data_IF_063128904974
#
_entry.id   IF_063128904974
#
_cell.length_a   1.000
_cell.length_b   1.000
_cell.length_c   1.000
_cell.angle_alpha   90.00
_cell.angle_beta   90.00
_cell.angle_gamma   90.00
#
_symmetry.space_group_name_H-M   'P 1'
#
loop_
_entity.id
_entity.type
_entity.pdbx_description
1 polymer ?
#
# COMPACT_ATOMS: atom_id res chain seq x y z
N UNK A 1 4.20 16.43 -6.67
CA UNK A 1 3.83 15.22 -6.13
C UNK A 1 4.43 13.98 -7.16
N UNK A 2 5.21 13.09 -6.51
CA UNK A 2 5.67 12.09 -8.35
C UNK A 2 4.64 10.73 -8.08
N UNK A 3 5.25 9.94 -8.53
CA UNK A 3 4.46 9.18 -8.98
C UNK A 3 4.42 7.58 -7.43
N UNK A 4 5.42 7.74 -6.89
CA UNK A 4 5.78 7.23 -5.68
C UNK A 4 5.07 7.50 -4.99
N UNK A 5 4.77 9.16 -4.50
CA UNK A 5 4.01 10.00 -3.93
C UNK A 5 2.48 9.42 -3.94
N UNK A 6 1.61 9.34 -5.24
CA UNK A 6 0.52 9.14 -5.56
C UNK A 6 0.02 7.69 -5.37
N UNK A 7 1.14 6.40 -5.92
CA UNK A 7 1.15 5.55 -4.98
C UNK A 7 1.04 5.29 -3.69
N UNK A 8 1.87 6.00 -2.58
CA UNK A 8 1.79 5.97 -1.22
C UNK A 8 0.62 6.14 -1.02
N UNK A 9 0.01 7.58 -1.27
CA UNK A 9 -1.65 7.96 -0.88
C UNK A 9 -2.94 6.44 -1.54
N UNK A 10 -2.53 6.00 -2.90
CA UNK A 10 -3.23 4.81 -2.62
C UNK A 10 -3.03 3.75 -1.59
N UNK A 11 -1.74 3.10 -1.76
CA UNK A 11 -1.76 2.36 -0.76
C UNK A 11 -2.84 2.61 0.98
N UNK A 12 -2.09 3.75 1.20
CA UNK A 12 -3.02 4.33 2.37
C UNK A 12 -4.26 4.12 2.41
N UNK A 13 -5.26 4.71 1.49
CA UNK A 13 -6.44 4.10 1.15
C UNK A 13 -7.24 2.85 1.02
N UNK A 14 -6.27 2.10 0.45
CA UNK A 14 -6.47 0.65 0.39
C UNK A 14 -6.48 -0.52 1.41
N UNK A 15 -5.14 0.25 2.79
CA UNK A 15 -4.92 -0.45 3.77
C UNK A 15 -6.35 0.11 4.50
N UNK A 16 -6.81 1.45 4.50
CA UNK A 16 -8.19 2.07 5.30
C UNK A 16 -8.90 1.58 4.96
N UNK A 17 -9.88 1.06 3.61
CA UNK A 17 -10.49 -0.17 3.05
C UNK A 17 -10.76 -1.33 3.68
N UNK A 18 -9.65 -1.86 3.80
CA UNK A 18 -8.99 -3.26 4.04
C UNK A 18 -9.47 -3.43 5.78
N UNK A 19 -9.05 -2.81 6.47
CA UNK A 19 -9.33 -2.10 7.93
C UNK A 19 -10.71 -1.99 7.87
N UNK A 20 -11.70 -1.11 7.28
CA UNK A 20 -13.31 -0.97 7.19
C UNK A 20 -13.89 -2.40 6.97
N UNK A 21 -13.48 -3.57 6.31
CA UNK A 21 -13.77 -4.45 5.45
C UNK A 21 -13.69 -5.83 7.02
N UNK A 22 -12.33 -5.67 7.44
CA UNK A 22 -12.40 -6.21 8.75
C UNK A 22 -12.65 -5.88 9.79
N UNK A 23 -13.73 -4.77 9.91
CA UNK A 23 -14.40 -4.47 11.06
C UNK A 23 -15.96 -4.59 10.71
N UNK A 24 -16.07 -4.13 9.40
CA UNK A 24 -17.38 -4.69 8.84
C UNK A 24 -17.67 -6.41 9.04
N UNK A 25 -16.61 -6.81 8.94
CA UNK A 25 -16.40 -8.52 8.80
C UNK A 25 -17.09 -8.91 10.49
N UNK A 26 -16.62 -8.29 11.53
CA UNK A 26 -16.43 -8.26 12.93
C UNK A 26 -18.05 -7.79 13.70
N UNK A 27 -18.40 -6.84 13.05
CA UNK A 27 -19.55 -5.79 13.43
C UNK A 27 -21.07 -6.55 13.45
N UNK A 28 -20.76 -6.95 12.08
CA UNK A 28 -21.92 -8.04 10.81
C UNK A 28 -22.76 -9.05 11.71
N UNK A 29 -23.37 -9.45 11.63
CA UNK A 29 -24.50 -10.61 12.34
C UNK A 29 -24.73 -11.72 11.49
N UNK A 30 -24.56 -11.19 9.83
CA UNK A 30 -25.04 -11.67 8.82
C UNK A 30 -23.91 -12.66 8.40
N UNK A 31 -24.20 -13.96 8.56
CA UNK A 31 -23.03 -14.86 8.48
C UNK A 31 -22.02 -14.91 6.35
N UNK A 32 -22.96 -14.80 6.01
CA UNK A 32 -23.05 -14.30 4.44
C UNK A 32 -22.09 -13.16 3.80
N UNK A 33 -22.67 -12.12 5.10
CA UNK A 33 -22.08 -10.76 4.85
C UNK A 33 -20.19 -11.03 5.63
N UNK A 34 -20.71 -11.07 6.55
CA UNK A 34 -18.88 -11.45 7.02
C UNK A 34 -18.49 -12.51 6.10
N UNK A 35 -18.16 -13.45 5.75
CA UNK A 35 -17.36 -14.05 5.47
C UNK A 35 -17.37 -13.37 3.50
N UNK A 36 -18.12 -12.15 3.20
CA UNK A 36 -18.00 -11.52 2.10
C UNK A 36 -17.37 -10.14 2.28
N UNK A 37 -17.15 -9.47 3.43
CA UNK A 37 -15.98 -8.90 3.95
C UNK A 37 -14.95 -8.92 4.57
N UNK A 38 -14.93 -10.67 4.83
CA UNK A 38 -13.67 -11.38 4.82
C UNK A 38 -12.55 -11.87 3.77
N UNK A 39 -13.60 -12.05 2.73
CA UNK A 39 -13.04 -12.24 1.58
C UNK A 39 -12.34 -10.79 0.66
N UNK A 40 -13.04 -9.84 0.96
CA UNK A 40 -12.97 -8.29 0.77
C UNK A 40 -11.68 -7.76 1.02
N UNK A 41 -11.51 -8.35 2.41
CA UNK A 41 -10.35 -7.85 3.03
C UNK A 41 -8.51 -8.72 2.89
N UNK A 42 -9.41 -10.12 2.51
CA UNK A 42 -8.20 -10.51 1.78
C UNK A 42 -7.70 -10.34 -0.10
N UNK A 43 -9.00 -9.95 -0.43
CA UNK A 43 -8.28 -9.57 -1.88
C UNK A 43 -7.91 -8.42 -2.20
N UNK A 44 -8.27 -7.38 -0.73
CA UNK A 44 -7.60 -6.01 -0.65
C UNK A 44 -6.10 -6.03 -0.18
N UNK A 45 -5.63 -7.35 0.61
CA UNK A 45 -4.27 -7.11 0.87
C UNK A 45 -3.44 -8.05 -0.29
N UNK A 46 -4.59 -8.71 -1.15
CA UNK A 46 -3.38 -9.09 -2.02
C UNK A 46 -2.70 -7.98 -3.17
N UNK A 47 -3.84 -7.05 -3.00
CA UNK A 47 -3.69 -6.09 -3.70
C UNK A 47 -3.01 -5.12 -3.24
N UNK A 48 -2.67 -4.52 -1.90
CA UNK A 48 -1.88 -3.87 -1.45
C UNK A 48 -0.29 -4.58 -1.01
N UNK A 49 -0.11 -5.94 -1.21
CA UNK A 49 1.07 -6.27 -1.15
C UNK A 49 1.62 -6.18 -3.00
N UNK A 50 0.81 -6.24 -3.97
CA UNK A 50 1.34 -6.14 -5.13
C UNK A 50 1.75 -4.14 -5.61
N UNK A 51 0.59 -3.35 -5.31
CA UNK A 51 1.03 -2.14 -5.24
C UNK A 51 2.02 -1.68 -4.38
N UNK A 52 2.56 -2.18 -3.17
CA UNK A 52 3.63 -1.75 -2.58
C UNK A 52 4.35 -2.57 -3.22
N UNK A 53 4.84 -3.71 -3.87
CA UNK A 53 5.90 -3.73 -4.67
C UNK A 53 6.59 -3.48 -5.85
N UNK A 54 4.82 -2.78 -6.60
CA UNK A 54 4.93 -1.61 -7.80
C UNK A 54 5.87 -0.34 -6.57
N UNK A 55 5.30 0.16 -6.01
CA UNK A 55 5.53 1.70 -4.90
C UNK A 55 7.08 1.54 -4.99
N UNK A 56 7.88 0.20 -4.47
CA UNK A 56 9.29 0.40 -3.77
C UNK A 56 9.70 0.18 -5.23
N UNK A 57 9.85 -0.13 -6.68
CA UNK A 57 10.04 -0.54 -7.74
C UNK A 57 9.97 0.90 -8.16
N UNK A 58 8.95 2.00 -8.47
CA UNK A 58 9.10 3.11 -8.99
C UNK A 58 9.96 4.58 -7.88
N UNK A 59 9.89 4.43 -6.95
CA UNK A 59 10.89 5.02 -5.69
C UNK A 59 12.06 4.91 -6.47
N UNK A 60 12.84 3.82 -6.51
CA UNK A 60 14.12 3.40 -6.67
C UNK A 60 14.80 4.30 -7.89
N UNK A 61 13.26 3.94 -9.17
CA UNK A 61 13.80 5.01 -9.96
C UNK A 61 13.24 6.11 -10.07
N UNK A 62 12.52 6.94 -9.44
CA UNK A 62 12.81 8.70 -9.19
C UNK A 62 14.08 9.00 -9.48
N UNK A 63 14.10 10.86 -9.64
CA UNK A 63 15.67 11.14 -9.76
C UNK A 63 15.68 11.70 -8.12
N UNK A 64 15.07 11.75 -7.56
CA UNK A 64 15.30 12.49 -5.97
C UNK A 64 15.56 11.23 -5.39
N UNK A 65 15.36 9.77 -5.63
CA UNK A 65 16.07 8.66 -4.48
C UNK A 65 17.58 8.34 -5.23
N UNK A 66 17.38 8.46 -6.83
CA UNK A 66 19.12 8.59 -7.01
C UNK A 66 19.85 9.57 -6.34
N UNK A 67 19.36 10.67 -6.87
CA UNK A 67 20.27 11.83 -5.74
C UNK A 67 20.59 11.49 -4.88
N UNK A 68 19.56 10.91 -3.52
CA UNK A 68 20.18 11.28 -2.05
C UNK A 68 20.76 10.28 -1.82
N UNK A 69 20.60 8.88 -2.72
CA UNK A 69 22.52 7.89 -3.09
C UNK A 69 23.21 8.51 -3.23
N UNK A 70 23.30 9.16 -4.66
CA UNK A 70 24.24 10.03 -5.15
C UNK A 70 25.03 11.06 -3.89
N UNK A 71 24.38 11.77 -3.20
CA UNK A 71 24.87 12.22 -2.27
C UNK A 71 25.40 12.32 -0.99
N UNK A 72 24.89 10.78 -0.51
CA UNK A 72 25.13 9.89 0.37
C UNK A 72 26.90 9.42 0.23
N UNK A 73 26.71 8.59 -0.82
CA UNK A 73 28.10 8.11 -1.54
C UNK A 73 29.37 9.41 -1.65
N UNK A 74 28.88 10.99 -1.77
CA UNK A 74 29.96 11.77 -1.75
C UNK A 74 30.06 11.95 -0.57
N UNK A 75 29.20 12.00 0.83
CA UNK A 75 29.70 11.99 1.98
C UNK A 75 30.66 10.95 2.99
N UNK A 76 30.60 9.85 2.16
CA UNK A 76 31.51 8.67 2.95
C UNK A 76 32.84 8.61 2.06
N UNK A 77 33.27 9.69 1.30
CA UNK A 77 34.85 10.09 0.42
C UNK A 77 35.46 10.73 1.04
#
# INVERSE_FOLDING_TARGET
MTVGNKLHQTLASLRSAKADMETFALETQDKNAQQLFSNGARQLEQLINSVSGRTNYVEKQEPQYKSKQKMQNRKNQ
#
